data_IF_865836587365
#
_entry.id   IF_865836587365
#
_cell.length_a   1.000
_cell.length_b   1.000
_cell.length_c   1.000
_cell.angle_alpha   90.00
_cell.angle_beta   90.00
_cell.angle_gamma   90.00
#
_symmetry.space_group_name_H-M   'P 1'
#
loop_
_entity.id
_entity.type
_entity.pdbx_description
1 polymer ?
#
# COMPACT_ATOMS: atom_id res chain seq x y z
N UNK A 1 0.07 -17.64 -12.38
CA UNK A 1 1.25 -16.79 -11.61
C UNK A 1 1.91 -16.16 -11.57
N UNK A 2 1.85 -14.88 -11.00
CA UNK A 2 3.23 -13.85 -11.37
C UNK A 2 4.09 -14.22 -10.83
N UNK A 3 5.32 -14.96 -10.96
CA UNK A 3 6.62 -15.88 -9.66
C UNK A 3 7.45 -14.71 -9.40
N UNK A 4 7.51 -13.20 -10.35
CA UNK A 4 8.70 -12.54 -10.13
C UNK A 4 7.95 -10.92 -9.92
N UNK A 5 9.00 -10.19 -9.31
CA UNK A 5 8.66 -8.86 -10.08
C UNK A 5 8.82 -8.63 -11.40
N UNK A 6 7.94 -7.72 -12.08
CA UNK A 6 7.18 -7.53 -13.47
C UNK A 6 6.74 -6.13 -13.50
N UNK A 7 7.12 -5.54 -14.78
CA UNK A 7 6.50 -4.11 -15.26
C UNK A 7 5.26 -4.46 -15.84
N UNK A 8 5.22 -5.50 -16.33
CA UNK A 8 4.06 -6.21 -16.79
C UNK A 8 3.49 -7.15 -16.45
N UNK A 9 1.79 -7.64 -16.37
CA UNK A 9 1.32 -9.09 -16.33
C UNK A 9 0.14 -9.23 -16.91
N UNK A 10 0.37 -11.06 -17.39
CA UNK A 10 -0.87 -11.34 -17.84
C UNK A 10 -1.87 -12.17 -17.49
N UNK A 11 -3.54 -11.40 -17.70
CA UNK A 11 -4.52 -12.53 -16.98
C UNK A 11 -5.28 -12.83 -18.15
N UNK A 12 -5.39 -14.13 -17.69
CA UNK A 12 -6.50 -15.08 -18.21
C UNK A 12 -7.81 -15.01 -18.03
N UNK A 13 -8.71 -14.01 -18.33
CA UNK A 13 -10.19 -14.24 -17.80
C UNK A 13 -11.09 -14.66 -18.51
N UNK A 14 -12.02 -15.99 -17.98
CA UNK A 14 -13.00 -16.66 -19.12
C UNK A 14 -14.27 -15.78 -19.27
N UNK A 15 -14.89 -15.78 -20.31
CA UNK A 15 -15.74 -15.24 -20.72
C UNK A 15 -15.95 -14.73 -22.01
N UNK A 16 -17.54 -14.41 -22.31
CA UNK A 16 -17.42 -13.29 -23.84
C UNK A 16 -17.27 -12.67 -23.40
N UNK A 17 -16.66 -11.54 -23.92
CA UNK A 17 -16.27 -9.98 -24.31
C UNK A 17 -16.19 -9.82 -25.45
N UNK A 18 -17.38 -8.53 -25.47
CA UNK A 18 -18.28 -8.39 -27.00
C UNK A 18 -18.05 -6.80 -26.85
N UNK A 19 -17.75 -6.09 -26.25
CA UNK A 19 -17.75 -4.32 -26.19
C UNK A 19 -16.12 -4.33 -26.45
N UNK A 20 -15.73 -2.89 -26.71
CA UNK A 20 -14.92 -2.43 -27.44
C UNK A 20 -13.70 -2.01 -25.91
N UNK A 21 -13.86 -2.00 -24.38
CA UNK A 21 -13.68 -1.38 -23.25
C UNK A 21 -14.57 -2.09 -21.95
N UNK A 22 -13.61 -2.09 -21.00
CA UNK A 22 -14.49 -2.52 -19.78
C UNK A 22 -13.70 -2.01 -18.54
N UNK A 23 -14.11 -1.37 -17.65
CA UNK A 23 -13.42 -1.40 -16.22
C UNK A 23 -12.97 -2.05 -15.79
N UNK A 24 -11.89 -1.72 -15.55
CA UNK A 24 -11.13 -2.92 -14.11
C UNK A 24 -11.03 -1.86 -12.83
N UNK A 25 -11.31 -3.10 -12.04
CA UNK A 25 -10.78 -2.43 -10.32
C UNK A 25 -10.20 -3.58 -10.11
N UNK A 26 -8.58 -2.79 -9.07
CA UNK A 26 -7.80 -3.65 -8.24
C UNK A 26 -7.89 -3.37 -6.89
N UNK A 27 -8.44 -4.10 -5.76
CA UNK A 27 -9.40 -3.83 -4.25
C UNK A 27 -8.33 -3.85 -3.56
N UNK A 28 -6.78 -4.67 -3.40
CA UNK A 28 -5.86 -5.00 -2.94
C UNK A 28 -6.91 -6.56 -2.97
N UNK A 29 -5.86 -7.27 -1.58
CA UNK A 29 -5.60 -8.37 -1.39
C UNK A 29 -6.72 -8.64 0.51
N UNK A 30 -7.40 -7.81 0.49
CA UNK A 30 -8.15 -7.86 2.02
C UNK A 30 -9.31 -7.24 1.42
N UNK A 31 -9.95 -6.96 0.23
CA UNK A 31 -11.05 -6.28 -0.52
C UNK A 31 -12.23 -8.38 -0.73
N UNK A 32 -13.50 -8.29 0.26
CA UNK A 32 -14.31 -9.58 -0.56
C UNK A 32 -15.36 -8.80 -1.31
N UNK A 33 -15.02 -7.47 -1.74
CA UNK A 33 -16.04 -7.91 -2.92
C UNK A 33 -14.90 -6.15 -3.91
N UNK A 34 -15.66 -6.46 -5.39
CA UNK A 34 -15.29 -5.83 -6.08
C UNK A 34 -14.83 -4.29 -6.30
N UNK A 35 -15.99 -3.96 -5.49
CA UNK A 35 -16.68 -2.17 -4.84
C UNK A 35 -16.77 -1.95 -3.64
N UNK A 36 -15.50 -2.79 -2.84
CA UNK A 36 -15.06 -2.39 -1.68
C UNK A 36 -13.30 -2.39 -1.50
N UNK A 37 -13.00 -1.45 -0.68
CA UNK A 37 -11.84 -1.47 -0.20
C UNK A 37 -10.93 -1.65 1.44
N UNK A 38 -10.21 -2.22 1.97
CA UNK A 38 -10.33 -2.13 3.68
C UNK A 38 -8.71 -1.65 3.30
N UNK A 39 -8.69 -0.72 4.25
CA UNK A 39 -7.36 -0.03 4.89
C UNK A 39 -7.10 -0.66 6.02
N UNK A 40 -6.23 -1.74 6.44
CA UNK A 40 -6.12 -1.65 8.14
C UNK A 40 -5.62 -0.87 8.42
N UNK A 41 -5.74 -1.34 10.07
CA UNK A 41 -5.21 -0.21 11.49
C UNK A 41 -3.83 -0.92 11.55
N UNK A 42 -3.24 -2.27 11.00
CA UNK A 42 -1.99 -2.13 11.39
C UNK A 42 -1.61 -3.17 10.27
N UNK A 43 -0.09 -2.78 9.70
CA UNK A 43 0.16 -3.05 8.23
C UNK A 43 1.46 -3.33 8.85
N UNK A 44 2.42 -4.14 8.26
CA UNK A 44 3.42 -5.00 8.19
C UNK A 44 4.19 -4.91 6.88
N UNK A 45 5.73 -4.05 7.06
CA UNK A 45 6.51 -4.34 6.30
C UNK A 45 7.99 -5.28 6.99
N UNK A 46 8.26 -6.10 5.97
CA UNK A 46 9.21 -6.87 6.09
C UNK A 46 10.38 -7.09 6.07
N UNK A 47 10.43 -5.94 5.19
CA UNK A 47 12.33 -5.18 4.75
C UNK A 47 12.33 -3.82 4.60
N UNK A 48 13.09 -2.38 4.54
CA UNK A 48 13.37 -1.53 3.88
C UNK A 48 13.12 -1.50 2.47
N UNK A 49 12.45 -0.51 1.77
CA UNK A 49 12.32 -0.18 0.30
C UNK A 49 11.09 -1.29 -0.18
N UNK A 50 10.25 -2.10 0.88
CA UNK A 50 9.51 -3.33 0.18
C UNK A 50 8.16 -3.14 -0.06
N UNK A 51 7.44 -3.34 -0.42
CA UNK A 51 6.17 -2.87 -1.07
C UNK A 51 5.51 -4.32 -0.95
N UNK A 52 5.32 -5.85 -0.98
CA UNK A 52 5.09 -6.69 -0.84
C UNK A 52 3.54 -6.87 -0.27
N UNK A 53 3.84 -5.98 0.63
CA UNK A 53 2.35 -5.39 1.75
C UNK A 53 1.20 -5.21 1.52
N UNK A 54 1.87 -3.77 0.12
CA UNK A 54 1.01 -2.84 -0.35
C UNK A 54 -0.83 -3.36 -0.44
N UNK A 55 -0.74 -4.89 -0.93
CA UNK A 55 -1.94 -5.20 -1.43
C UNK A 55 -2.69 -5.80 -0.11
N UNK A 56 -2.40 -6.20 0.90
CA UNK A 56 -3.26 -6.36 2.01
C UNK A 56 -3.29 -5.30 3.23
N UNK A 57 -2.46 -3.87 2.70
CA UNK A 57 -2.48 -2.55 3.58
C UNK A 57 -3.21 -2.17 2.34
N UNK A 58 -4.44 -2.05 1.44
CA UNK A 58 -5.40 -1.32 0.78
C UNK A 58 -4.77 -0.56 0.17
N UNK A 59 -3.89 -1.01 -1.29
CA UNK A 59 -3.50 -0.64 -2.16
C UNK A 59 -4.45 -1.17 -3.13
N UNK A 60 -5.03 0.04 -4.01
CA UNK A 60 -6.23 0.00 -4.94
C UNK A 60 -5.98 0.49 -6.04
N UNK A 61 -6.65 0.46 -7.13
CA UNK A 61 -6.45 1.22 -8.70
C UNK A 61 -7.69 0.44 -9.42
N UNK A 62 -7.42 1.91 -10.23
CA UNK A 62 -8.60 1.48 -11.70
C UNK A 62 -8.54 1.64 -12.73
N UNK A 63 -8.66 0.90 -14.00
CA UNK A 63 -8.01 1.38 -15.16
C UNK A 63 -9.65 1.21 -16.47
N UNK A 64 -9.96 1.32 -17.29
CA UNK A 64 -10.42 0.51 -18.52
C UNK A 64 -9.49 0.34 -19.49
N UNK A 65 -9.81 -0.74 -19.33
CA UNK A 65 -9.16 -2.10 -20.27
C UNK A 65 -9.48 -2.16 -21.90
N UNK A 66 -9.06 -1.60 -22.42
CA UNK A 66 -9.21 -1.61 -24.21
C UNK A 66 -8.42 -2.46 -25.33
N UNK A 67 -9.55 -3.15 -26.36
CA UNK A 67 -9.58 -3.97 -26.72
C UNK A 67 -8.20 -3.65 -27.57
N UNK A 68 -7.40 -4.49 -28.00
CA UNK A 68 -6.68 -4.46 -28.86
C UNK A 68 -6.52 -6.24 -29.57
N UNK A 69 -6.75 -6.23 -30.94
CA UNK A 69 -7.25 -7.57 -31.53
C UNK A 69 -7.77 -8.65 -30.39
N UNK A 70 -7.42 -9.55 -29.80
CA UNK A 70 -8.15 -10.97 -29.25
C UNK A 70 -7.56 -10.43 -27.63
N UNK A 71 -6.91 -9.44 -27.16
CA UNK A 71 -6.47 -9.17 -25.84
C UNK A 71 -6.68 -7.71 -25.64
N UNK A 72 -6.85 -7.23 -24.24
CA UNK A 72 -7.22 -6.48 -23.50
C UNK A 72 -6.31 -5.76 -22.77
N UNK A 73 -5.73 -4.56 -23.08
CA UNK A 73 -4.69 -3.66 -22.68
C UNK A 73 -5.13 -2.40 -21.45
N UNK A 74 -4.70 -3.06 -20.32
CA UNK A 74 -4.79 -1.73 -19.32
C UNK A 74 -3.42 -1.29 -18.93
N UNK A 75 -3.76 -0.06 -17.73
CA UNK A 75 -2.66 0.37 -16.90
C UNK A 75 -3.37 1.42 -15.60
N UNK A 76 -3.23 0.32 -14.41
CA UNK A 76 -3.65 0.65 -13.17
C UNK A 76 -3.56 2.22 -12.58
N UNK A 77 -4.38 3.28 -12.40
CA UNK A 77 -4.40 4.26 -11.84
C UNK A 77 -4.35 4.06 -10.08
N UNK A 78 -3.69 4.47 -9.54
CA UNK A 78 -3.40 3.84 -8.11
C UNK A 78 -4.74 4.83 -7.03
N UNK A 79 -5.53 4.67 -6.70
CA UNK A 79 -6.53 5.28 -5.35
C UNK A 79 -6.57 5.29 -4.45
N UNK A 80 -5.10 4.63 -3.53
CA UNK A 80 -5.46 4.63 -2.30
C UNK A 80 -3.70 6.05 -1.94
N UNK A 81 -3.72 6.45 -1.00
CA UNK A 81 -2.33 7.16 -0.68
C UNK A 81 -1.20 6.21 0.06
N UNK A 82 -0.26 7.03 -0.22
CA UNK A 82 1.25 6.37 0.32
C UNK A 82 2.03 7.46 1.47
N UNK A 83 2.26 7.35 2.31
CA UNK A 83 3.69 7.88 2.87
C UNK A 83 4.64 7.26 3.16
N UNK A 84 5.92 7.92 2.48
CA UNK A 84 6.73 7.13 2.79
C UNK A 84 7.94 7.71 3.48
N UNK A 85 8.29 6.96 4.84
CA UNK A 85 8.99 7.29 5.93
C UNK A 85 10.75 6.76 5.60
N UNK A 86 11.82 7.84 5.88
CA UNK A 86 12.77 7.67 5.75
C UNK A 86 13.64 7.68 6.82
N UNK A 87 13.92 6.81 8.11
CA UNK A 87 13.96 6.93 9.58
C UNK A 87 15.45 6.19 9.45
N UNK A 88 15.96 7.33 10.25
CA UNK A 88 17.75 7.03 10.75
C UNK A 88 18.33 7.94 11.76
N UNK A 89 19.32 7.27 12.28
CA UNK A 89 20.48 7.64 13.78
C UNK A 89 21.17 8.42 12.86
N UNK A 90 21.38 9.27 13.42
CA UNK A 90 22.69 10.19 12.96
C UNK A 90 23.78 10.16 13.95
N UNK A 91 23.62 8.91 14.92
CA UNK A 91 25.04 8.71 15.42
C UNK A 91 25.63 7.21 15.08
N UNK A 92 26.53 7.39 14.49
CA UNK A 92 27.46 6.10 14.17
C UNK A 92 27.39 5.26 15.18
N UNK A 93 27.82 5.57 16.30
CA UNK A 93 27.66 4.52 17.63
C UNK A 93 26.76 3.77 17.87
N UNK A 94 25.28 4.66 17.62
CA UNK A 94 24.92 3.91 18.26
C UNK A 94 23.54 3.28 16.82
N UNK A 95 23.71 3.64 15.93
CA UNK A 95 22.56 3.20 14.92
C UNK A 95 22.82 1.64 14.60
N UNK A 96 24.12 1.27 15.02
CA UNK A 96 24.31 -0.27 14.59
C UNK A 96 23.37 -1.30 15.17
N UNK A 97 23.15 -0.67 16.54
CA UNK A 97 22.41 -1.00 17.94
C UNK A 97 20.72 -0.93 18.03
N UNK A 98 20.38 0.38 17.05
CA UNK A 98 18.77 0.45 17.21
C UNK A 98 17.93 0.00 15.48
N UNK A 99 16.81 -0.43 16.21
CA UNK A 99 15.89 -0.96 15.45
C UNK A 99 14.33 -0.20 14.86
N UNK A 100 13.90 0.79 14.11
CA UNK A 100 13.00 0.80 13.88
C UNK A 100 12.07 -0.38 13.87
N UNK A 101 11.19 -0.42 14.89
CA UNK A 101 10.05 -1.34 15.28
C UNK A 101 8.63 -1.28 14.36
N UNK A 102 8.23 0.17 14.83
CA UNK A 102 6.92 0.67 14.69
C UNK A 102 7.04 2.40 14.26
N UNK A 103 6.22 2.51 13.05
CA UNK A 103 5.61 3.70 12.98
C UNK A 103 3.93 3.85 13.55
N UNK A 104 3.92 4.81 14.80
CA UNK A 104 2.00 5.13 14.52
C UNK A 104 2.17 6.37 13.79
N UNK A 105 0.96 6.35 13.00
CA UNK A 105 0.46 7.85 12.34
C UNK A 105 -1.13 7.81 12.84
N UNK A 106 -1.61 9.14 13.24
CA UNK A 106 -2.44 9.29 13.64
C UNK A 106 -2.86 10.46 12.87
N UNK A 107 -4.31 10.54 12.63
CA UNK A 107 -4.62 12.08 11.75
C UNK A 107 -5.82 12.74 12.55
N UNK A 108 -6.31 13.57 12.22
CA UNK A 108 -8.05 14.19 12.34
C UNK A 108 -9.14 13.56 12.31
N UNK A 109 -9.11 12.44 10.91
CA UNK A 109 -9.88 12.38 10.56
C UNK A 109 -9.55 10.79 10.19
N UNK A 110 -10.60 9.63 9.70
CA UNK A 110 -10.30 8.15 9.28
C UNK A 110 -8.92 8.03 8.28
N UNK A 111 -8.24 7.68 8.21
CA UNK A 111 -7.58 7.28 7.41
C UNK A 111 -7.60 5.62 7.35
N UNK A 112 -7.74 4.77 8.04
CA UNK A 112 -8.17 3.30 7.91
C UNK A 112 -9.81 2.95 7.83
N UNK A 113 -10.16 1.66 7.52
CA UNK A 113 -11.46 1.56 7.39
C UNK A 113 -11.95 0.73 6.03
N UNK A 114 -13.50 0.14 6.23
CA UNK A 114 -13.68 -0.03 4.53
C UNK A 114 -14.41 1.16 4.08
N UNK A 115 -13.99 1.24 2.65
CA UNK A 115 -14.57 2.23 1.66
C UNK A 115 -15.10 1.46 0.71
N UNK A 116 -16.17 2.38 0.34
CA UNK A 116 -16.77 2.04 -1.30
C UNK A 116 -15.36 2.33 -1.86
N UNK A 117 -15.78 1.39 -3.09
CA UNK A 117 -14.86 1.84 -4.31
C UNK A 117 -15.34 2.05 -5.39
N UNK A 118 -15.10 3.13 -6.47
CA UNK A 118 -16.02 3.34 -7.31
C UNK A 118 -14.36 3.51 -9.12
N UNK A 119 -15.37 3.68 -9.81
CA UNK A 119 -14.08 4.61 -11.01
C UNK A 119 -13.29 5.99 -10.14
N UNK A 120 -14.04 6.53 -9.53
CA UNK A 120 -13.28 8.13 -9.07
C UNK A 120 -12.61 7.62 -7.83
N UNK A 121 -12.13 6.13 -7.33
CA UNK A 121 -11.74 6.19 -5.86
C UNK A 121 -12.32 5.88 -5.11
N UNK A 122 -11.59 6.01 -3.85
CA UNK A 122 -12.47 5.81 -2.31
C UNK A 122 -13.10 6.66 -1.91
N UNK A 123 -14.69 6.10 -1.44
CA UNK A 123 -15.31 7.06 -0.70
C UNK A 123 -14.74 7.91 0.63
N UNK A 124 -14.98 9.18 0.25
CA UNK A 124 -14.57 10.44 1.60
C UNK A 124 -14.23 9.74 3.00
N UNK A 125 -15.27 8.72 3.22
CA UNK A 125 -15.46 8.20 4.37
C UNK A 125 -15.59 6.97 4.49
N UNK A 126 -15.21 5.57 5.37
CA UNK A 126 -15.28 4.63 5.40
C UNK A 126 -16.93 4.18 6.04
N UNK A 127 -17.20 3.11 5.06
CA UNK A 127 -18.65 2.83 5.11
C UNK A 127 -18.81 1.59 6.50
N UNK A 128 -17.46 1.20 7.47
CA UNK A 128 -17.65 0.60 8.69
C UNK A 128 -15.76 0.52 9.04
N UNK A 129 -16.34 0.22 10.13
CA UNK A 129 -14.45 0.25 10.92
C UNK A 129 -13.38 1.59 10.54
N UNK A 130 -14.01 2.72 10.80
CA UNK A 130 -13.06 3.88 10.55
C UNK A 130 -12.44 3.83 11.95
N UNK A 131 -11.20 4.55 11.44
CA UNK A 131 -9.82 4.88 12.60
C UNK A 131 -9.18 5.38 11.76
N UNK A 132 -8.35 6.61 13.06
CA UNK A 132 -8.15 7.64 12.47
C UNK A 132 -6.11 7.39 13.01
N UNK A 133 -5.86 6.29 13.18
CA UNK A 133 -4.76 5.79 13.18
C UNK A 133 -4.39 4.36 12.92
N UNK A 134 -3.28 4.74 12.37
CA UNK A 134 -2.26 2.99 12.09
C UNK A 134 -0.97 2.61 12.14
N UNK A 135 -0.62 2.00 12.24
CA UNK A 135 0.40 1.58 13.17
C UNK A 135 0.98 0.29 11.96
N UNK A 136 2.00 1.17 11.38
CA UNK A 136 3.35 -0.15 10.72
C UNK A 136 4.16 -0.72 11.70
N UNK A 137 4.05 -2.13 11.39
CA UNK A 137 4.95 -2.78 12.23
C UNK A 137 6.69 -3.43 11.05
N UNK A 138 7.37 -3.00 11.52
CA UNK A 138 8.72 -3.31 10.61
C UNK A 138 9.39 -4.62 11.32
N UNK A 139 9.70 -5.56 10.16
CA UNK A 139 9.51 -6.49 10.62
C UNK A 139 11.44 -6.82 10.03
N UNK A 140 12.53 -7.07 10.72
CA UNK A 140 14.21 -7.62 10.10
C UNK A 140 14.34 -8.37 9.53
N UNK A 141 14.79 -8.90 8.79
CA UNK A 141 15.36 -9.88 7.98
C UNK A 141 15.95 -10.86 9.00
N UNK A 142 16.24 -12.20 8.87
CA UNK A 142 16.94 -12.89 9.72
C UNK A 142 16.37 -12.70 11.51
N UNK A 143 15.60 -12.26 11.66
CA UNK A 143 14.80 -12.45 13.24
C UNK A 143 15.41 -11.07 13.82
N UNK A 144 15.79 -10.15 13.40
CA UNK A 144 16.13 -8.82 14.09
C UNK A 144 14.98 -8.25 14.40
N UNK A 145 14.33 -7.37 15.21
CA UNK A 145 13.63 -6.87 15.72
C UNK A 145 12.56 -5.97 14.96
N UNK A 146 13.42 -5.31 13.77
CA UNK A 146 13.08 -4.40 13.44
C UNK A 146 13.83 -3.96 11.92
N UNK A 147 13.82 -2.81 11.54
CA UNK A 147 14.72 -1.78 10.34
C UNK A 147 15.91 -1.39 11.14
N UNK A 148 17.15 -2.06 11.10
CA UNK A 148 18.22 -1.66 10.91
C UNK A 148 18.46 0.12 10.81
N UNK A 149 18.81 1.04 11.82
CA UNK A 149 19.18 2.20 11.56
C UNK A 149 20.21 2.92 11.39
N UNK A 150 21.53 2.24 11.27
CA UNK A 150 22.62 2.20 10.70
C UNK A 150 23.56 3.22 10.10
N UNK A 151 22.74 3.79 9.18
CA UNK A 151 22.98 4.35 8.25
C UNK A 151 22.70 6.00 8.55
N UNK A 152 24.25 7.22 8.31
CA UNK A 152 23.76 8.24 8.83
C UNK A 152 22.99 8.84 7.33
N UNK A 153 23.25 8.36 6.42
CA UNK A 153 22.77 8.97 5.51
C UNK A 153 21.26 8.55 5.19
N UNK A 154 20.02 8.53 4.60
CA UNK A 154 18.82 7.95 4.65
C UNK A 154 18.90 7.82 2.33
N UNK A 155 18.64 6.76 2.44
CA UNK A 155 18.02 6.29 1.23
C UNK A 155 16.90 5.71 1.22
N UNK A 156 16.57 5.33 -0.09
CA UNK A 156 14.96 4.72 0.09
C UNK A 156 15.59 3.18 0.03
N UNK A 157 16.65 2.44 -0.33
CA UNK A 157 17.09 1.03 -0.02
C UNK A 157 17.17 0.44 1.34
N UNK A 158 17.83 1.25 2.15
CA UNK A 158 18.29 0.74 3.56
C UNK A 158 17.30 1.69 4.60
N UNK A 159 16.33 2.50 4.37
CA UNK A 159 15.08 3.30 5.27
C UNK A 159 13.69 2.84 4.82
N UNK A 160 14.05 2.76 3.54
CA UNK A 160 12.36 3.00 2.85
C UNK A 160 11.35 2.49 3.95
N UNK A 161 10.33 3.10 4.80
CA UNK A 161 9.33 2.70 5.29
C UNK A 161 8.00 3.20 4.85
N UNK A 162 6.92 2.34 4.29
CA UNK A 162 5.99 2.38 3.64
C UNK A 162 4.61 2.32 4.40
N UNK A 163 3.81 2.94 4.62
CA UNK A 163 2.62 3.33 4.79
C UNK A 163 1.38 3.29 3.63
N UNK A 164 0.49 2.68 3.59
CA UNK A 164 -1.03 3.12 2.79
C UNK A 164 -2.21 3.51 3.66
N UNK A 165 -2.66 4.45 3.37
CA UNK A 165 -3.51 5.18 4.04
C UNK A 165 -4.80 5.97 3.39
N UNK A 166 -6.28 6.12 3.56
CA UNK A 166 -7.08 6.67 2.81
C UNK A 166 -6.39 7.57 2.09
N UNK A 167 -6.74 8.49 1.03
CA UNK A 167 -6.73 9.96 0.60
C UNK A 167 -6.96 10.77 0.94
N UNK A 168 -7.15 12.06 0.51
CA UNK A 168 -7.59 13.23 2.02
C UNK A 168 -6.73 13.78 1.90
N UNK A 169 -7.11 14.95 2.70
CA UNK A 169 -6.26 16.18 3.48
C UNK A 169 -6.43 15.99 5.08
N UNK A 170 -4.86 15.76 5.57
CA UNK A 170 -5.32 15.40 6.80
C UNK A 170 -4.05 15.76 7.69
N UNK A 171 -4.64 16.44 8.65
CA UNK A 171 -3.31 16.67 9.60
C UNK A 171 -2.56 15.30 11.08
N UNK A 172 -1.47 15.16 10.11
CA UNK A 172 -1.07 13.84 10.66
C UNK A 172 -0.09 14.25 11.89
N UNK A 173 0.37 13.55 12.92
CA UNK A 173 1.32 13.48 13.70
C UNK A 173 1.60 11.40 13.60
N UNK A 174 3.27 11.82 13.69
CA UNK A 174 4.22 10.48 13.63
C UNK A 174 5.09 10.19 14.61
N UNK A 175 4.79 9.06 15.38
CA UNK A 175 5.27 8.61 16.55
C UNK A 175 6.47 7.60 16.32
#
# INVERSE_FOLDING_TARGET
>A
DITATATTAKFQVSGSFTNSSYPVFYTGANSTSGNEVTIPITQTQTAPDNTSHFGQSGDCGVAIATRNSTEFNFKLEHKAAYLCFLPRCESASLGPNIYLTKIVVTSDNDIAGTYSFTAAGLSASPTSGGAKTITLETKGTAGAPGFKLDNTVTNIENNGAYMVVAPGTHNLTIK
#
